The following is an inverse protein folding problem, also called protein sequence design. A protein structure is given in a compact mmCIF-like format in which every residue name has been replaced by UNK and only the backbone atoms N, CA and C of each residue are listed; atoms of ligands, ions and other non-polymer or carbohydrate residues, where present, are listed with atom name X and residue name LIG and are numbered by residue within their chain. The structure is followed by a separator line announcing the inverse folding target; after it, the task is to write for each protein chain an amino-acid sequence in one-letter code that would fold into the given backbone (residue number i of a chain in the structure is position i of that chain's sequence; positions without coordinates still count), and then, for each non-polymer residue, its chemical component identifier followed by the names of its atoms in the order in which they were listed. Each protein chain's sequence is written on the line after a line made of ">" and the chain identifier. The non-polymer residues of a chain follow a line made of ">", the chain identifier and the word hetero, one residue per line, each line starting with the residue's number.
data_IF_579207662155
#
_entry.id   IF_579207662155
#
_cell.length_a   1.000
_cell.length_b   1.000
_cell.length_c   1.000
_cell.angle_alpha   90.00
_cell.angle_beta   90.00
_cell.angle_gamma   90.00
#
_symmetry.space_group_name_H-M   'P 1'
#
loop_
_entity.id
_entity.type
_entity.pdbx_description
1 polymer ?
#
# COMPACT_ATOMS: atom_id res chain seq x y z
N UNK A 1 -13.24 1.24 -12.65
CA UNK A 1 -13.42 0.35 -11.19
C UNK A 1 -13.52 1.07 -10.25
N UNK A 2 -12.91 0.26 -9.28
CA UNK A 2 -13.86 1.02 -7.76
C UNK A 2 -13.08 1.87 -7.37
N UNK A 3 -11.86 2.06 -7.84
CA UNK A 3 -11.00 3.37 -7.36
C UNK A 3 -11.05 4.97 -8.91
N UNK A 4 -11.47 4.34 -9.52
CA UNK A 4 -11.70 5.24 -10.86
C UNK A 4 -13.30 5.97 -10.65
N UNK A 5 -13.98 5.27 -10.07
CA UNK A 5 -15.61 5.55 -9.82
C UNK A 5 -15.41 6.33 -8.18
N UNK A 6 -14.74 5.97 -7.56
CA UNK A 6 -14.62 7.14 -6.18
C UNK A 6 -13.70 8.37 -6.44
N UNK A 7 -12.91 8.10 -7.63
CA UNK A 7 -12.32 9.75 -7.73
C UNK A 7 -13.39 10.50 -8.90
N UNK A 8 -14.21 9.72 -9.38
CA UNK A 8 -15.21 10.36 -10.30
C UNK A 8 -16.05 11.17 -9.39
N UNK A 9 -16.75 10.43 -8.22
CA UNK A 9 -17.55 10.84 -7.54
C UNK A 9 -17.10 11.86 -6.61
N UNK A 10 -15.69 11.32 -5.98
CA UNK A 10 -15.09 12.30 -5.03
C UNK A 10 -13.78 12.99 -4.80
N UNK A 11 -13.43 13.66 -6.35
CA UNK A 11 -12.24 14.49 -6.98
C UNK A 11 -11.62 15.48 -5.67
N UNK A 12 -12.25 15.67 -4.64
CA UNK A 12 -11.51 16.58 -3.99
C UNK A 12 -11.12 15.59 -2.83
N UNK A 13 -11.29 14.87 -2.69
CA UNK A 13 -10.30 13.36 -1.70
C UNK A 13 -8.93 13.16 -2.79
N UNK A 14 -8.85 13.19 -4.01
CA UNK A 14 -7.77 12.81 -4.41
C UNK A 14 -6.87 13.72 -4.92
N UNK A 15 -6.09 14.54 -3.95
CA UNK A 15 -5.15 15.74 -4.61
C UNK A 15 -4.45 15.54 -5.91
N UNK A 16 -4.04 14.42 -5.93
CA UNK A 16 -3.21 14.60 -7.68
C UNK A 16 -3.38 14.26 -8.42
N UNK A 17 -4.67 13.70 -8.93
CA UNK A 17 -5.36 13.99 -9.81
C UNK A 17 -5.71 14.50 -10.88
N UNK A 18 -5.54 16.01 -11.09
CA UNK A 18 -4.96 16.98 -11.88
C UNK A 18 -3.66 17.04 -11.98
N UNK A 19 -3.02 16.80 -11.85
CA UNK A 19 -1.27 16.97 -12.46
C UNK A 19 -1.14 16.06 -13.35
N UNK A 20 -1.06 16.59 -14.69
CA UNK A 20 -0.96 15.92 -15.97
C UNK A 20 -0.11 15.27 -16.67
N UNK A 21 1.16 14.95 -15.89
CA UNK A 21 2.61 14.25 -15.82
C UNK A 21 2.86 13.78 -15.09
N UNK A 22 4.31 13.36 -15.70
CA UNK A 22 5.03 12.62 -14.59
C UNK A 22 4.93 11.40 -14.17
N UNK A 23 4.96 10.64 -13.01
CA UNK A 23 4.87 9.70 -12.41
C UNK A 23 3.49 9.44 -12.45
N UNK A 24 3.34 8.18 -13.04
CA UNK A 24 2.34 7.79 -13.10
C UNK A 24 1.94 6.74 -12.13
N UNK A 25 3.13 6.12 -11.71
CA UNK A 25 3.21 5.05 -10.29
C UNK A 25 3.20 5.29 -9.30
N UNK A 26 3.41 6.84 -8.95
CA UNK A 26 3.51 7.52 -7.65
C UNK A 26 1.92 8.29 -7.61
N UNK A 27 1.01 8.43 -9.06
CA UNK A 27 -0.05 9.16 -8.83
C UNK A 27 -0.91 7.78 -8.07
N UNK A 28 -0.88 7.04 -8.79
CA UNK A 28 -1.34 5.60 -8.83
C UNK A 28 -1.69 4.67 -7.39
N UNK A 29 -0.07 4.92 -6.39
CA UNK A 29 -0.20 4.33 -5.19
C UNK A 29 -0.88 6.10 -4.26
N UNK A 30 -0.97 7.51 -4.45
CA UNK A 30 -1.35 8.16 -3.95
C UNK A 30 -2.82 7.59 -4.14
N UNK A 31 -3.41 7.42 -5.46
CA UNK A 31 -4.92 7.01 -5.68
C UNK A 31 -5.59 6.14 -4.07
N UNK A 32 -4.51 4.89 -4.27
CA UNK A 32 -5.09 3.89 -3.85
C UNK A 32 -4.75 4.22 -2.08
N UNK A 33 -3.83 4.92 -1.80
CA UNK A 33 -3.56 5.47 -0.41
C UNK A 33 -4.83 5.91 0.08
N UNK A 34 -5.24 7.00 -0.97
CA UNK A 34 -6.41 7.79 -0.35
C UNK A 34 -7.93 6.70 -0.43
N UNK A 35 -8.41 5.42 -1.39
CA UNK A 35 -9.14 4.99 -1.44
C UNK A 35 -8.91 4.06 -0.38
N UNK A 36 -8.22 3.54 0.11
CA UNK A 36 -7.95 2.47 1.27
C UNK A 36 -8.34 3.14 2.64
N UNK A 37 -7.66 4.29 2.98
CA UNK A 37 -8.20 5.37 3.81
C UNK A 37 -9.77 5.51 4.22
N UNK A 38 -10.40 5.97 2.56
CA UNK A 38 -11.79 6.05 2.96
C UNK A 38 -12.43 4.83 3.02
N UNK A 39 -12.14 3.66 2.44
CA UNK A 39 -12.49 2.36 2.38
C UNK A 39 -12.39 1.07 3.21
N UNK A 40 -11.03 1.18 3.51
CA UNK A 40 -10.64 -0.23 4.02
C UNK A 40 -10.44 -0.07 5.17
N UNK A 41 -10.25 -1.18 6.22
CA UNK A 41 -9.73 -0.72 7.59
C UNK A 41 -8.72 -0.12 7.81
N UNK A 42 -8.32 0.71 8.45
CA UNK A 42 -7.01 1.60 8.86
C UNK A 42 -6.21 0.90 9.72
N UNK A 43 -5.29 0.20 9.88
CA UNK A 43 -4.28 -0.40 10.84
C UNK A 43 -2.95 -0.06 10.96
N UNK A 44 -2.30 0.04 11.80
CA UNK A 44 -1.12 0.61 12.58
C UNK A 44 -0.21 0.52 11.84
N UNK A 45 0.72 1.14 11.50
CA UNK A 45 1.65 1.20 11.24
C UNK A 45 3.19 0.59 11.96
N UNK A 46 3.17 -0.25 12.98
CA UNK A 46 3.68 -0.55 13.30
C UNK A 46 4.33 -2.21 13.78
N UNK A 47 5.36 -2.15 13.46
CA UNK A 47 6.16 -3.74 13.50
C UNK A 47 6.44 -4.39 14.43
N UNK A 48 5.93 -3.67 15.93
CA UNK A 48 6.30 -4.32 17.07
C UNK A 48 5.43 -5.28 17.65
N UNK A 49 4.24 -5.42 16.94
CA UNK A 49 3.10 -6.05 17.10
C UNK A 49 2.82 -6.98 15.80
N UNK A 50 3.21 -7.97 15.89
CA UNK A 50 3.32 -8.60 14.03
C UNK A 50 2.31 -9.65 13.92
N UNK A 51 1.17 -9.71 15.27
CA UNK A 51 0.08 -10.62 15.26
C UNK A 51 -0.82 -9.60 14.36
N UNK A 52 -0.93 -7.93 14.40
CA UNK A 52 -1.67 -7.05 13.79
C UNK A 52 -1.54 -7.30 11.99
N UNK A 53 -0.63 -7.74 11.67
CA UNK A 53 -0.49 -7.87 10.10
C UNK A 53 -0.63 -9.25 9.86
N UNK A 54 -1.58 -9.28 8.80
CA UNK A 54 -2.35 -10.38 8.09
C UNK A 54 -1.87 -10.56 6.67
N UNK A 55 -1.95 -11.76 5.82
CA UNK A 55 -1.49 -11.90 4.79
C UNK A 55 -2.73 -11.29 3.69
N UNK A 56 -2.06 -10.79 3.17
CA UNK A 56 -3.37 -9.73 2.08
C UNK A 56 -3.43 -8.37 2.38
N UNK A 57 -2.83 -7.87 3.72
CA UNK A 57 -2.86 -6.49 4.27
C UNK A 57 -2.10 -5.84 3.07
N UNK A 58 -2.60 -4.33 2.86
CA UNK A 58 -2.13 -3.66 1.83
C UNK A 58 -1.08 -2.77 2.91
N UNK A 59 -0.44 -2.40 2.50
CA UNK A 59 1.10 -1.63 3.04
C UNK A 59 1.39 -0.47 2.36
N UNK A 60 1.87 0.67 2.49
CA UNK A 60 1.92 1.96 1.66
C UNK A 60 3.35 2.15 2.36
N UNK A 61 4.24 3.00 1.71
CA UNK A 61 5.25 2.94 1.98
C UNK A 61 5.78 4.48 1.75
N UNK A 62 6.35 5.50 2.55
CA UNK A 62 7.39 6.23 2.12
C UNK A 62 6.30 7.63 1.88
N UNK A 63 6.77 8.68 1.11
CA UNK A 63 5.49 9.72 1.03
C UNK A 63 4.40 9.10 -0.24
N UNK A 64 3.95 8.10 -0.27
CA UNK A 64 2.82 7.29 -0.95
C UNK A 64 3.58 7.05 -2.08
N UNK A 65 4.50 6.64 -2.33
CA UNK A 65 5.19 6.38 -3.56
C UNK A 65 5.76 4.66 -4.05
N UNK A 66 5.39 4.07 -3.19
CA UNK A 66 5.55 2.53 -2.80
C UNK A 66 4.35 1.76 -2.15
N UNK A 67 4.14 0.96 -2.78
CA UNK A 67 3.20 -0.28 -2.23
C UNK A 67 3.27 -1.59 -2.00
N UNK A 68 2.67 -2.55 -1.19
CA UNK A 68 3.21 -3.78 -1.15
C UNK A 68 2.01 -4.62 -0.84
N UNK A 69 1.92 -5.73 -0.68
CA UNK A 69 1.20 -6.48 0.00
C UNK A 69 1.82 -7.48 0.97
N UNK A 70 1.12 -8.01 1.79
CA UNK A 70 2.12 -8.81 3.02
C UNK A 70 1.64 -10.13 2.41
N UNK A 71 2.64 -11.08 2.59
CA UNK A 71 2.88 -12.74 2.37
C UNK A 71 2.07 -13.24 3.68
N UNK A 72 2.04 -14.49 3.62
CA UNK A 72 1.95 -15.50 4.55
C UNK A 72 3.22 -15.75 4.93
N UNK A 73 4.24 -15.83 4.08
CA UNK A 73 5.21 -16.43 4.87
C UNK A 73 5.86 -14.92 5.31
N UNK A 74 6.27 -15.70 7.14
CA UNK A 74 6.69 -14.79 7.96
C UNK A 74 8.28 -15.09 8.14
N UNK A 75 8.95 -13.39 8.81
CA UNK A 75 10.48 -13.83 9.23
C UNK A 75 10.66 -14.49 10.50
N UNK A 76 11.55 -14.72 10.67
CA UNK A 76 12.00 -15.05 12.54
C UNK A 76 11.42 -14.37 13.68
N UNK A 77 11.26 -13.06 13.43
CA UNK A 77 10.35 -12.10 14.33
C UNK A 77 9.25 -12.19 14.29
N UNK A 78 8.14 -12.93 12.99
CA UNK A 78 7.19 -12.77 12.81
C UNK A 78 6.54 -11.96 12.02
N UNK A 79 7.49 -11.10 11.53
CA UNK A 79 6.86 -10.10 10.51
C UNK A 79 6.64 -10.47 8.86
N UNK A 80 5.87 -10.31 8.42
CA UNK A 80 5.32 -10.95 6.87
C UNK A 80 6.18 -10.45 6.09
N UNK A 81 7.06 -11.01 5.32
CA UNK A 81 7.56 -10.97 3.85
C UNK A 81 6.38 -10.18 3.24
N UNK A 82 7.06 -9.37 2.26
CA UNK A 82 6.83 -8.37 1.40
C UNK A 82 6.50 -8.66 0.14
N UNK A 83 5.36 -8.76 -0.45
CA UNK A 83 5.42 -9.06 -2.34
C UNK A 83 4.97 -7.36 -3.10
N UNK A 84 6.26 -7.26 -3.57
CA UNK A 84 6.10 -5.90 -4.28
C UNK A 84 7.16 -6.14 -5.45
N UNK A 85 7.09 -4.51 -6.45
CA UNK A 85 7.55 -4.95 -7.30
C UNK A 85 9.18 -4.10 -6.92
N UNK A 86 10.07 -4.41 -6.82
CA UNK A 86 11.32 -4.20 -6.40
C UNK A 86 11.72 -2.60 -7.55
N UNK A 87 11.47 -2.75 -8.66
CA UNK A 87 11.72 -2.16 -9.90
C UNK A 87 10.87 -1.83 -11.11
N UNK A 88 10.63 -1.09 -11.74
CA UNK A 88 9.10 -1.09 -12.66
C UNK A 88 8.99 -1.88 -13.44
N UNK A 89 9.97 -2.50 -13.80
CA UNK A 89 10.36 -3.37 -14.81
C UNK A 89 10.14 -4.91 -14.66
N UNK A 90 10.55 -4.80 -13.60
CA UNK A 90 10.83 -6.61 -12.72
C UNK A 90 9.37 -6.60 -12.04
N UNK A 91 9.20 -8.12 -12.26
CA UNK A 91 7.94 -8.84 -11.80
C UNK A 91 7.87 -8.74 -10.38
N UNK A 92 6.83 -8.66 -9.56
CA UNK A 92 6.26 -9.19 -8.43
C UNK A 92 7.60 -10.00 -7.51
N UNK A 93 7.87 -9.23 -6.67
CA UNK A 93 8.68 -10.19 -5.70
C UNK A 93 8.62 -10.60 -4.24
N UNK A 94 8.83 -11.84 -3.58
CA UNK A 94 8.02 -11.68 -2.19
C UNK A 94 9.74 -11.44 -1.78
N UNK A 95 9.58 -10.87 -0.67
CA UNK A 95 11.13 -10.79 0.26
C UNK A 95 10.98 -9.80 1.60
N UNK A 96 11.83 -10.10 2.34
CA UNK A 96 11.84 -9.85 3.55
C UNK A 96 12.37 -8.19 3.76
N UNK A 97 11.37 -7.52 3.31
CA UNK A 97 11.82 -6.14 3.26
C UNK A 97 10.54 -5.27 3.91
N UNK A 98 9.79 -5.66 5.10
CA UNK A 98 8.51 -5.08 5.50
C UNK A 98 9.78 -3.73 6.87
N UNK A 99 10.67 -4.27 6.97
CA UNK A 99 11.37 -3.51 7.83
C UNK A 99 12.38 -2.37 7.01
N UNK A 100 12.59 -2.10 5.59
CA UNK A 100 13.67 -1.78 5.34
C UNK A 100 12.78 -0.17 4.91
N UNK A 101 11.63 0.19 4.71
CA UNK A 101 11.29 1.63 4.24
C UNK A 101 10.29 2.24 5.15
N UNK A 102 10.04 3.20 5.32
CA UNK A 102 9.22 3.82 6.42
C UNK A 102 7.76 3.64 5.82
N UNK A 103 7.21 2.59 7.04
CA UNK A 103 5.67 2.65 7.08
C UNK A 103 4.76 3.37 6.94
N UNK A 104 4.07 4.24 6.22
CA UNK A 104 2.75 5.18 6.26
C UNK A 104 1.70 4.99 5.98
N UNK A 105 0.82 3.70 5.64
CA UNK A 105 -0.33 3.11 5.50
C UNK A 105 -0.23 1.13 5.97
N UNK A 106 -1.61 0.87 6.64
CA UNK A 106 -1.67 -0.29 6.53
C UNK A 106 -3.03 -0.49 6.60
N UNK A 107 -3.51 -1.05 5.88
CA UNK A 107 -4.78 -1.49 5.44
C UNK A 107 -5.47 -3.21 5.21
N UNK A 108 -6.67 -3.24 5.52
CA UNK A 108 -6.76 -4.51 5.20
C UNK A 108 -8.42 -4.08 4.23
N UNK A 109 -8.31 -4.52 3.72
CA UNK A 109 -9.61 -4.93 2.41
C UNK A 109 -10.29 -5.79 2.81
N UNK A 110 -11.97 -5.48 3.31
CA UNK A 110 -12.59 -6.17 3.73
C UNK A 110 -13.52 -6.46 2.53
N UNK A 111 -13.71 -5.88 0.81
CA UNK A 111 -14.88 -6.36 0.28
C UNK A 111 -15.01 -5.14 0.05
#
# INVERSE_FOLDING_TARGET
>A
DLVDRDIADHPACYPNIETPDGNIDFRRVSNLDTFFRRHAQVLTCDLDDPAQWQPGDIVIFGDRDHIGICSDRRNRQGIPFLIHHGNPIDEAVERNDMGKYVITGHFRWMG
#
